data_IF_362841612203
#
_entry.id   IF_362841612203
#
_cell.length_a   1.000
_cell.length_b   1.000
_cell.length_c   1.000
_cell.angle_alpha   90.00
_cell.angle_beta   90.00
_cell.angle_gamma   90.00
#
_symmetry.space_group_name_H-M   'P 1'
#
loop_
_entity.id
_entity.type
_entity.pdbx_description
1 polymer ?
#
# COMPACT_ATOMS: atom_id res chain seq x y z
N UNK A 1 2.05 -36.66 13.00
CA UNK A 1 2.32 -36.76 11.80
C UNK A 1 1.41 -36.57 10.51
N UNK A 2 0.15 -36.73 10.64
CA UNK A 2 -0.96 -36.28 9.67
C UNK A 2 -1.37 -34.78 9.43
N UNK A 3 -1.09 -34.06 10.63
CA UNK A 3 -1.12 -32.85 10.76
C UNK A 3 -0.66 -31.75 9.79
N UNK A 4 1.02 -31.91 9.75
CA UNK A 4 1.91 -31.08 9.16
C UNK A 4 2.07 -31.45 7.84
N UNK A 5 1.46 -32.12 6.94
CA UNK A 5 1.49 -32.81 5.87
C UNK A 5 0.06 -31.56 4.84
N UNK A 6 -1.14 -31.90 5.77
CA UNK A 6 -2.36 -31.01 5.13
C UNK A 6 -1.94 -29.36 5.35
N UNK A 7 -1.19 -28.73 5.77
CA UNK A 7 -1.04 -27.70 5.89
C UNK A 7 -0.19 -27.00 5.10
N UNK A 8 1.07 -28.02 4.82
CA UNK A 8 2.29 -27.79 3.51
C UNK A 8 0.68 -27.83 2.23
N UNK A 9 0.35 -28.69 2.36
CA UNK A 9 -0.35 -29.06 0.91
C UNK A 9 -1.43 -27.86 0.48
N UNK A 10 -2.15 -27.26 1.63
CA UNK A 10 -3.23 -26.40 1.58
C UNK A 10 -1.69 -24.86 0.98
N UNK A 11 -0.79 -24.61 1.72
CA UNK A 11 -0.40 -23.67 1.26
C UNK A 11 0.69 -23.62 -0.28
N UNK A 12 0.98 -25.51 -0.88
CA UNK A 12 1.69 -25.41 -1.80
C UNK A 12 0.16 -24.95 -2.74
N UNK A 13 -0.97 -25.60 -2.55
CA UNK A 13 -2.49 -25.60 -3.75
C UNK A 13 -2.39 -24.16 -3.49
N UNK A 14 -1.96 -23.09 -2.79
CA UNK A 14 -2.05 -21.35 -3.19
C UNK A 14 -1.11 -20.79 -3.48
N UNK A 15 0.55 -21.46 -3.70
CA UNK A 15 1.19 -20.91 -4.41
C UNK A 15 0.70 -21.69 -5.81
N UNK A 16 0.44 -22.38 -6.03
CA UNK A 16 0.48 -22.57 -7.55
C UNK A 16 -0.92 -21.99 -8.10
N UNK A 17 -1.41 -21.74 -7.88
CA UNK A 17 -2.76 -20.66 -8.24
C UNK A 17 -2.46 -19.29 -7.71
N UNK A 18 -1.44 -18.62 -7.92
CA UNK A 18 -0.66 -17.97 -7.96
C UNK A 18 -0.80 -17.73 -9.48
N UNK A 19 -1.74 -17.32 -10.16
CA UNK A 19 -1.78 -16.79 -11.78
C UNK A 19 -0.89 -15.57 -11.59
N UNK A 20 0.03 -15.61 -12.65
CA UNK A 20 0.92 -14.55 -13.18
C UNK A 20 -0.76 -13.56 -13.03
N UNK A 21 -0.18 -12.02 -12.31
CA UNK A 21 -1.42 -11.14 -12.59
C UNK A 21 -1.62 -10.73 -13.82
N UNK A 22 -3.00 -10.95 -14.45
CA UNK A 22 -3.54 -10.58 -15.82
C UNK A 22 -2.71 -9.64 -16.11
N UNK A 23 -2.19 -8.73 -15.11
CA UNK A 23 -1.93 -6.90 -15.58
C UNK A 23 -0.32 -7.01 -15.47
N UNK A 24 0.54 -6.18 -16.34
CA UNK A 24 1.89 -5.82 -15.95
C UNK A 24 1.92 -5.03 -14.99
N UNK A 25 3.20 -5.23 -13.62
CA UNK A 25 3.82 -4.27 -12.80
C UNK A 25 3.69 -3.12 -13.10
N UNK A 26 3.99 -2.80 -14.13
CA UNK A 26 3.96 -1.27 -14.40
C UNK A 26 2.66 -0.95 -14.37
N UNK A 27 1.91 -1.54 -15.05
CA UNK A 27 0.03 -1.34 -14.97
C UNK A 27 -0.11 -1.27 -13.50
N UNK A 28 0.18 -1.93 -12.56
CA UNK A 28 0.18 -2.40 -11.16
C UNK A 28 0.35 -0.57 -10.23
N UNK A 29 1.63 -0.27 -10.40
CA UNK A 29 2.10 0.80 -10.15
C UNK A 29 1.15 2.22 -10.53
N UNK A 30 0.18 2.19 -11.53
CA UNK A 30 -0.47 3.54 -11.74
C UNK A 30 -1.71 3.36 -10.94
N UNK A 31 -2.18 2.13 -10.60
CA UNK A 31 -3.87 1.84 -10.41
C UNK A 31 -4.07 2.57 -9.30
N UNK A 32 -3.10 2.98 -8.12
CA UNK A 32 -3.34 3.79 -6.87
C UNK A 32 -3.31 5.15 -7.66
N UNK A 33 -3.02 5.44 -8.63
CA UNK A 33 -2.94 7.11 -9.06
C UNK A 33 -4.93 6.87 -9.34
N UNK A 34 -5.26 6.16 -10.59
CA UNK A 34 -6.34 6.12 -11.24
C UNK A 34 -7.35 6.04 -10.08
N UNK A 35 -7.21 4.88 -8.86
CA UNK A 35 -8.27 5.23 -8.22
C UNK A 35 -8.38 6.10 -7.17
N UNK A 36 -7.66 7.32 -7.05
CA UNK A 36 -7.26 8.72 -6.60
C UNK A 36 -7.70 9.75 -7.59
N UNK A 37 -7.94 9.77 -8.69
CA UNK A 37 -8.40 10.56 -9.23
C UNK A 37 -9.89 10.24 -10.06
N UNK A 38 -9.78 9.12 -10.00
CA UNK A 38 -12.08 8.04 -10.21
C UNK A 38 -12.57 8.80 -8.93
N UNK A 39 -12.01 8.59 -7.95
CA UNK A 39 -12.69 8.94 -6.46
C UNK A 39 -12.79 10.01 -6.63
N UNK A 40 -12.25 10.90 -6.85
CA UNK A 40 -12.18 12.80 -6.92
C UNK A 40 -13.26 12.77 -7.90
N UNK A 41 -13.26 12.47 -9.18
CA UNK A 41 -14.39 13.01 -9.84
C UNK A 41 -15.52 12.12 -9.52
N UNK A 42 -15.51 10.79 -8.60
CA UNK A 42 -17.11 10.60 -8.29
C UNK A 42 -17.44 11.66 -7.18
N UNK A 43 -16.52 11.96 -6.44
CA UNK A 43 -17.74 13.09 -5.66
C UNK A 43 -17.95 14.20 -5.97
N UNK A 44 -17.54 15.12 -7.19
CA UNK A 44 -17.48 15.74 -8.03
C UNK A 44 -18.90 15.71 -9.00
N UNK A 45 -19.54 14.04 -8.64
CA UNK A 45 -20.41 13.89 -9.47
C UNK A 45 -20.27 13.21 -10.73
N UNK A 46 -19.22 13.46 -11.19
CA UNK A 46 -18.74 13.14 -12.47
C UNK A 46 -19.62 11.65 -13.29
N UNK A 47 -19.93 11.34 -14.10
CA UNK A 47 -20.68 10.29 -14.40
C UNK A 47 -19.41 9.31 -15.49
N UNK A 48 -18.94 9.70 -16.19
CA UNK A 48 -18.33 9.53 -17.67
C UNK A 48 -16.76 10.35 -17.47
N UNK A 49 -15.62 9.87 -18.16
CA UNK A 49 -14.52 10.60 -18.69
C UNK A 49 -13.96 10.05 -19.98
N UNK A 50 -13.29 10.73 -20.48
CA UNK A 50 -12.58 10.32 -21.70
C UNK A 50 -10.91 9.93 -21.42
N UNK A 51 -10.31 9.63 -22.12
CA UNK A 51 -9.01 8.60 -21.99
C UNK A 51 -8.18 9.82 -22.18
N UNK A 52 -8.80 10.92 -22.73
CA UNK A 52 -8.04 12.68 -23.13
C UNK A 52 -7.95 12.97 -21.95
N UNK A 53 -9.32 13.12 -21.05
CA UNK A 53 -9.54 14.05 -20.08
C UNK A 53 -8.48 13.66 -18.92
N UNK A 54 -8.99 12.15 -18.94
CA UNK A 54 -7.91 11.48 -17.79
C UNK A 54 -6.00 11.12 -17.96
N UNK A 55 -5.83 11.49 -19.18
CA UNK A 55 -4.84 11.91 -19.32
C UNK A 55 -3.76 13.36 -19.01
N UNK A 56 -4.54 14.30 -19.31
CA UNK A 56 -4.49 15.51 -18.40
C UNK A 56 -4.65 15.46 -16.71
N UNK A 57 -5.44 15.14 -16.39
CA UNK A 57 -5.58 14.83 -14.77
C UNK A 57 -3.85 14.04 -14.31
N UNK A 58 -4.05 12.93 -15.23
CA UNK A 58 -2.37 11.73 -14.65
C UNK A 58 -1.75 12.67 -15.19
N UNK A 59 -1.34 13.58 -15.74
CA UNK A 59 -0.01 13.88 -16.73
C UNK A 59 0.59 12.62 -17.62
N UNK A 60 0.14 11.93 -18.10
CA UNK A 60 0.53 10.67 -18.79
C UNK A 60 -0.59 10.72 -20.17
N UNK A 61 0.04 9.98 -21.37
CA UNK A 61 -0.55 9.70 -22.42
C UNK A 61 -2.04 9.36 -22.88
N UNK A 62 -3.07 9.55 -23.61
CA UNK A 62 -4.29 9.23 -23.64
C UNK A 62 -4.02 7.77 -24.57
N UNK A 63 -3.32 7.25 -24.79
CA UNK A 63 -2.72 6.06 -25.32
C UNK A 63 -2.38 5.77 -24.26
N UNK A 64 -0.96 5.75 -23.33
CA UNK A 64 -1.18 4.71 -21.82
C UNK A 64 -2.73 4.57 -21.09
N UNK A 65 -3.24 5.43 -21.53
CA UNK A 65 -5.00 5.59 -20.53
C UNK A 65 -5.34 4.29 -20.60
N UNK A 66 -5.44 4.33 -22.25
CA UNK A 66 -6.27 3.54 -22.80
C UNK A 66 -5.55 1.87 -22.87
N UNK A 67 -3.97 1.49 -22.91
CA UNK A 67 -3.49 0.06 -22.74
C UNK A 67 -3.71 -0.24 -21.31
N UNK A 68 -3.40 0.79 -20.34
CA UNK A 68 -3.54 0.14 -19.13
C UNK A 68 -4.95 -0.35 -18.74
N UNK A 69 -6.07 0.30 -18.70
CA UNK A 69 -7.42 0.35 -19.28
C UNK A 69 -7.77 -1.19 -20.07
N UNK A 70 -7.18 -1.42 -21.00
CA UNK A 70 -7.78 -2.73 -21.97
C UNK A 70 -7.12 -3.76 -20.77
N UNK A 71 -6.24 -3.76 -20.04
CA UNK A 71 -5.72 -4.81 -19.64
C UNK A 71 -7.12 -5.52 -18.07
N UNK A 72 -7.68 -4.74 -18.01
CA UNK A 72 -9.21 -4.91 -17.17
C UNK A 72 -10.06 -5.09 -18.00
N UNK A 73 -10.27 -5.95 -18.76
CA UNK A 73 -11.89 -5.71 -19.67
C UNK A 73 -12.12 -4.39 -20.94
N UNK A 74 -12.72 -4.66 -21.72
CA UNK A 74 -12.94 -2.86 -22.38
C UNK A 74 -13.37 -2.53 -21.52
N UNK A 75 -13.10 -1.44 -20.39
CA UNK A 75 -14.61 -0.62 -20.01
C UNK A 75 -14.86 0.59 -20.86
N UNK A 76 -14.29 1.31 -22.31
CA UNK A 76 -14.73 1.51 -22.86
C UNK A 76 -15.48 1.84 -24.49
N UNK A 77 -16.87 2.69 -24.53
CA UNK A 77 -17.50 2.29 -25.79
C UNK A 77 -16.62 3.55 -26.53
N UNK A 78 -15.95 2.96 -27.80
CA UNK A 78 -15.50 4.12 -28.54
C UNK A 78 -16.27 5.20 -28.37
N UNK A 79 -16.05 6.53 -28.64
CA UNK A 79 -16.55 8.03 -28.80
C UNK A 79 -17.79 8.16 -27.01
N UNK A 80 -18.09 7.19 -26.23
CA UNK A 80 -18.82 7.68 -24.98
C UNK A 80 -18.00 7.69 -23.52
N UNK A 81 -16.12 7.18 -23.85
CA UNK A 81 -15.84 7.34 -22.70
C UNK A 81 -15.47 6.09 -21.53
N UNK A 82 -15.33 6.25 -20.40
CA UNK A 82 -15.61 5.32 -19.31
C UNK A 82 -16.11 5.48 -17.95
N UNK A 83 -16.69 4.88 -17.88
CA UNK A 83 -18.31 5.08 -16.62
C UNK A 83 -16.95 4.57 -15.46
N UNK A 84 -17.21 5.62 -14.72
CA UNK A 84 -15.85 6.67 -13.34
C UNK A 84 -16.40 5.59 -12.41
N UNK A 85 -17.92 5.16 -11.66
CA UNK A 85 -18.24 4.68 -10.91
C UNK A 85 -17.97 3.12 -11.00
N UNK A 86 -17.68 3.00 -12.51
CA UNK A 86 -17.58 1.13 -12.89
C UNK A 86 -16.33 0.70 -12.58
N UNK A 87 -15.52 2.15 -13.07
CA UNK A 87 -13.78 1.59 -13.23
C UNK A 87 -13.07 1.65 -12.24
N UNK A 88 -13.82 2.49 -11.00
CA UNK A 88 -13.64 2.93 -9.70
C UNK A 88 -13.64 1.67 -8.68
N UNK A 89 -15.26 0.85 -9.39
CA UNK A 89 -15.24 -0.19 -8.57
C UNK A 89 -14.35 -1.58 -9.03
N UNK A 90 -14.00 -1.33 -9.95
CA UNK A 90 -13.12 -2.48 -10.58
C UNK A 90 -11.55 -2.42 -10.29
N UNK A 91 -11.40 -1.27 -10.18
CA UNK A 91 -9.38 -0.89 -9.63
C UNK A 91 -9.41 -0.99 -8.47
N UNK A 92 -10.94 -0.85 -7.36
CA UNK A 92 -10.97 -1.31 -5.79
C UNK A 92 -10.85 -2.45 -5.45
N UNK A 93 -11.36 -3.37 -6.62
CA UNK A 93 -11.53 -4.42 -6.75
C UNK A 93 -10.19 -5.09 -6.74
N UNK A 94 -9.24 -5.05 -7.69
CA UNK A 94 -8.15 -5.29 -8.05
C UNK A 94 -6.76 -4.60 -7.08
N UNK A 95 -7.27 -3.30 -6.14
CA UNK A 95 -6.34 -3.06 -4.87
C UNK A 95 -5.99 -3.49 -3.84
N UNK A 96 -7.83 -4.35 -3.35
CA UNK A 96 -7.84 -4.57 -2.18
C UNK A 96 -8.49 -3.67 -1.65
N UNK A 97 -9.01 -3.33 -1.71
CA UNK A 97 -9.61 -1.76 -0.74
C UNK A 97 -11.10 -2.68 -0.28
N UNK A 98 -11.49 -3.96 -0.87
CA UNK A 98 -12.45 -4.08 0.26
C UNK A 98 -12.26 -5.36 1.02
N UNK A 99 -11.13 -5.82 0.95
CA UNK A 99 -10.59 -7.38 1.81
C UNK A 99 -10.52 -6.53 3.23
N UNK A 100 -10.83 -5.69 3.86
CA UNK A 100 -10.38 -5.52 5.09
C UNK A 100 -9.48 -5.63 5.96
N UNK A 101 -8.24 -5.59 5.19
CA UNK A 101 -7.02 -5.99 5.85
C UNK A 101 -6.74 -5.16 7.16
N UNK A 102 -6.18 -5.83 8.12
CA UNK A 102 -5.76 -5.21 9.47
C UNK A 102 -4.31 -5.29 9.61
N UNK A 103 -3.84 -4.17 10.24
CA UNK A 103 -2.76 -3.11 10.05
C UNK A 103 -2.48 -3.03 11.52
N UNK A 104 -1.20 -3.27 12.41
CA UNK A 104 -0.67 -2.50 13.26
C UNK A 104 0.62 -1.76 12.92
N UNK A 105 1.11 -0.65 14.00
CA UNK A 105 2.12 0.19 13.61
C UNK A 105 2.89 0.30 14.84
N UNK A 106 4.33 -0.17 14.31
CA UNK A 106 5.38 -0.01 15.34
C UNK A 106 6.32 0.85 15.02
N UNK A 107 6.57 1.17 16.27
CA UNK A 107 6.76 2.58 16.61
C UNK A 107 5.99 3.58 16.71
N UNK A 108 5.67 4.28 18.19
CA UNK A 108 4.80 5.36 18.21
C UNK A 108 5.37 6.77 18.41
N UNK A 109 6.51 6.82 17.63
CA UNK A 109 7.46 8.13 17.19
C UNK A 109 6.79 9.33 16.53
N UNK A 110 7.04 9.89 16.24
CA UNK A 110 6.56 11.17 15.18
C UNK A 110 5.32 10.86 14.62
N UNK A 111 6.45 9.65 13.53
CA UNK A 111 5.90 9.27 12.11
C UNK A 111 4.95 8.36 12.18
N UNK A 112 5.27 7.25 12.94
CA UNK A 112 3.86 6.22 13.66
C UNK A 112 3.07 6.98 13.89
N UNK A 113 2.94 8.22 14.67
CA UNK A 113 2.06 9.05 15.08
C UNK A 113 1.24 9.89 14.14
N UNK A 114 2.21 10.18 13.39
CA UNK A 114 1.27 11.24 11.81
C UNK A 114 0.55 10.11 11.32
N UNK A 115 1.10 9.20 10.98
CA UNK A 115 0.33 7.72 10.10
C UNK A 115 -0.83 7.40 10.80
N UNK A 116 -0.91 7.52 11.98
CA UNK A 116 -2.16 6.91 12.84
C UNK A 116 -3.21 7.91 12.66
N UNK A 117 -2.55 9.32 12.75
CA UNK A 117 -3.65 10.34 12.52
C UNK A 117 -4.50 10.66 11.44
N UNK A 118 -3.78 9.68 10.41
CA UNK A 118 -4.79 9.86 8.60
C UNK A 118 -5.44 9.09 8.67
N UNK A 119 -6.43 9.87 7.77
CA UNK A 119 -7.99 8.87 6.94
C UNK A 119 -7.24 7.94 6.44
N UNK A 120 -6.10 7.75 5.61
CA UNK A 120 -5.99 7.39 4.52
C UNK A 120 -6.29 5.62 4.54
N UNK A 121 -5.81 4.90 5.43
CA UNK A 121 -5.91 3.54 5.78
C UNK A 121 -7.65 3.25 5.53
N UNK A 122 -8.45 3.63 6.51
CA UNK A 122 -9.82 3.49 6.26
C UNK A 122 -10.05 3.66 4.78
N UNK A 123 -9.64 4.55 4.38
CA UNK A 123 -10.36 4.92 2.89
C UNK A 123 -9.49 3.41 1.48
N UNK A 124 -8.82 3.11 2.42
CA UNK A 124 -8.14 2.14 1.25
C UNK A 124 -8.31 0.68 1.63
N UNK A 125 -9.32 0.47 3.09
CA UNK A 125 -10.23 -0.56 3.25
C UNK A 125 -9.01 -1.19 4.44
N UNK A 126 -8.11 -0.84 4.76
CA UNK A 126 -7.22 -1.01 5.60
C UNK A 126 -7.50 -0.31 7.25
N UNK A 127 -7.85 -1.46 8.30
CA UNK A 127 -8.04 -1.11 9.64
C UNK A 127 -6.45 -0.86 10.76
N UNK A 128 -6.58 0.31 11.46
CA UNK A 128 -5.26 0.21 12.25
C UNK A 128 -5.91 -0.28 13.62
N UNK A 129 -5.62 -1.20 14.25
CA UNK A 129 -6.45 -2.05 15.15
C UNK A 129 -5.23 -1.90 16.50
N UNK A 130 -3.86 -1.66 16.39
CA UNK A 130 -3.22 -1.24 17.51
C UNK A 130 -1.59 -0.79 16.95
N UNK A 131 -1.04 -0.10 17.97
CA UNK A 131 0.55 0.25 17.85
C UNK A 131 1.34 -0.34 18.90
N UNK A 132 2.55 -0.32 18.35
CA UNK A 132 3.30 -0.54 19.75
C UNK A 132 4.79 0.35 19.73
N UNK A 133 5.26 -0.01 20.88
CA UNK A 133 6.06 0.88 21.23
C UNK A 133 7.04 0.14 22.44
N UNK A 134 8.14 0.68 22.99
CA UNK A 134 8.88 0.45 23.81
C UNK A 134 8.80 1.36 24.85
N UNK A 135 8.00 2.92 24.98
CA UNK A 135 8.48 3.77 25.59
C UNK A 135 7.28 3.79 26.94
N UNK A 136 7.70 3.42 27.69
CA UNK A 136 6.65 3.51 29.41
C UNK A 136 5.74 4.43 29.26
N UNK A 137 6.04 5.58 28.95
CA UNK A 137 5.37 6.76 28.68
C UNK A 137 3.97 6.87 27.72
N UNK A 138 3.88 5.67 26.57
CA UNK A 138 3.27 5.99 25.60
C UNK A 138 2.64 4.49 25.61
N UNK A 139 2.89 3.55 25.83
CA UNK A 139 2.81 2.04 26.23
C UNK A 139 1.35 2.49 27.08
N UNK A 140 0.09 1.70 27.39
CA UNK A 140 -1.29 1.98 27.46
C UNK A 140 -1.95 3.02 27.20
N UNK A 141 -1.53 3.53 26.61
CA UNK A 141 -2.26 5.01 26.02
C UNK A 141 -3.03 4.62 24.67
N UNK A 142 -3.96 5.47 24.14
CA UNK A 142 -4.45 5.68 22.95
C UNK A 142 -4.24 6.76 22.31
N UNK A 143 -3.49 6.17 21.40
CA UNK A 143 -2.94 7.62 20.20
C UNK A 143 -3.93 7.50 19.42
N UNK A 144 -4.75 8.53 18.74
CA UNK A 144 -5.87 8.89 18.08
C UNK A 144 -7.09 7.86 18.13
N UNK A 145 -7.19 7.32 19.50
CA UNK A 145 -8.21 6.30 19.44
C UNK A 145 -7.71 4.95 19.21
N UNK A 146 -6.55 4.42 18.83
CA UNK A 146 -5.88 3.22 18.51
C UNK A 146 -5.04 2.87 20.00
N UNK A 147 -5.18 1.91 20.56
CA UNK A 147 -4.44 1.62 21.58
C UNK A 147 -3.13 1.03 21.46
N UNK A 148 -1.98 1.52 22.51
CA UNK A 148 -0.48 1.57 22.30
C UNK A 148 -0.32 0.11 23.41
N UNK A 149 0.24 -0.93 22.73
CA UNK A 149 0.79 -1.68 23.65
C UNK A 149 2.40 -2.01 23.85
N UNK A 150 2.63 -2.58 24.40
CA UNK A 150 4.49 -3.28 24.75
C UNK A 150 4.68 -4.00 23.60
N UNK A 151 5.94 -3.50 22.96
CA UNK A 151 6.41 -4.16 21.68
C UNK A 151 6.50 -6.04 22.26
N UNK A 152 6.68 -5.94 23.08
CA UNK A 152 6.78 -7.54 24.09
C UNK A 152 5.61 -8.69 23.32
N UNK A 153 4.33 -8.18 23.92
CA UNK A 153 2.92 -8.41 23.28
C UNK A 153 3.17 -8.13 21.44
N UNK A 154 3.82 -7.97 20.84
CA UNK A 154 3.81 -7.84 19.32
C UNK A 154 2.77 -9.11 18.40
N UNK A 155 4.00 -10.33 18.75
CA UNK A 155 3.83 -11.96 18.30
C UNK A 155 2.77 -12.83 18.91
N UNK A 156 2.10 -12.39 19.94
CA UNK A 156 0.66 -12.72 20.46
C UNK A 156 -0.71 -11.83 19.58
N UNK A 157 -0.30 -10.76 19.88
CA UNK A 157 -1.57 -10.23 19.01
C UNK A 157 -1.83 -10.20 17.59
N UNK A 158 -0.60 -9.86 17.19
CA UNK A 158 -0.50 -10.55 15.25
C UNK A 158 -1.26 -11.71 14.81
N UNK A 159 -0.72 -13.01 16.17
CA UNK A 159 -2.11 -14.46 15.67
C UNK A 159 -2.59 -14.10 16.38
N UNK A 160 -3.26 -13.58 17.42
CA UNK A 160 -4.57 -13.75 17.86
C UNK A 160 -5.68 -12.93 17.12
N UNK A 161 -4.68 -11.97 16.60
CA UNK A 161 -6.26 -10.58 15.94
C UNK A 161 -5.57 -11.15 13.77
N UNK A 162 -5.33 -11.58 13.85
CA UNK A 162 -5.12 -12.21 12.15
C UNK A 162 -4.31 -10.91 11.55
N UNK A 163 -3.66 -10.03 11.95
CA UNK A 163 -2.57 -9.26 11.22
C UNK A 163 -2.39 -9.32 9.79
N UNK A 164 -2.80 -8.66 8.67
CA UNK A 164 -2.04 -8.86 7.81
C UNK A 164 -1.10 -7.99 7.35
N UNK A 165 -0.96 -6.82 7.57
CA UNK A 165 -0.07 -5.86 7.59
C UNK A 165 0.59 -5.19 8.80
N UNK A 166 2.17 -4.87 8.55
CA UNK A 166 3.05 -4.42 9.54
C UNK A 166 3.59 -3.09 9.13
N UNK A 167 3.28 -2.18 9.73
CA UNK A 167 3.81 -0.83 9.38
C UNK A 167 4.78 -0.43 10.58
N UNK A 168 6.41 -0.39 9.61
CA UNK A 168 7.71 -0.26 10.83
C UNK A 168 7.70 1.46 10.34
N UNK A 169 7.58 1.76 11.44
CA UNK A 169 7.93 3.23 11.92
C UNK A 169 9.14 3.19 13.26
N UNK A 170 10.22 2.25 13.49
CA UNK A 170 11.30 2.19 14.20
C UNK A 170 12.67 2.35 13.46
N UNK A 171 13.30 3.26 14.18
CA UNK A 171 14.64 3.29 13.83
C UNK A 171 15.27 1.57 12.68
N UNK A 172 16.09 1.76 12.13
CA UNK A 172 17.14 0.65 10.96
C UNK A 172 17.05 -0.21 11.72
N UNK A 173 18.00 0.01 13.39
CA UNK A 173 18.80 -0.96 13.87
C UNK A 173 17.61 -2.24 14.18
N UNK A 174 16.06 -1.93 14.38
CA UNK A 174 15.47 -2.53 15.16
C UNK A 174 14.07 -3.27 13.72
N UNK A 175 14.21 -2.43 12.73
CA UNK A 175 13.55 -2.95 11.93
C UNK A 175 13.44 -4.59 11.45
N UNK A 176 14.87 -4.63 11.24
CA UNK A 176 14.55 -6.41 10.82
C UNK A 176 14.18 -7.57 11.85
N UNK A 177 14.61 -7.47 12.91
CA UNK A 177 13.92 -7.91 14.55
C UNK A 177 12.37 -7.87 14.26
N UNK A 178 11.43 -6.35 14.12
CA UNK A 178 10.55 -6.31 14.51
C UNK A 178 9.80 -7.41 13.18
N UNK A 179 10.56 -7.19 12.22
CA UNK A 179 9.70 -7.56 10.35
C UNK A 179 9.67 -8.82 10.87
N UNK A 180 10.96 -9.84 11.63
CA UNK A 180 11.11 -10.91 11.70
C UNK A 180 10.07 -11.82 12.48
N UNK A 181 9.79 -10.55 14.05
CA UNK A 181 8.95 -11.35 14.42
C UNK A 181 7.19 -11.42 14.13
N UNK A 182 6.92 -10.45 13.52
CA UNK A 182 5.62 -9.85 12.28
C UNK A 182 5.56 -11.35 11.56
N UNK A 183 6.45 -11.21 10.88
CA UNK A 183 6.51 -12.83 9.81
C UNK A 183 6.28 -13.66 10.80
N UNK A 184 6.93 -14.30 11.44
CA UNK A 184 6.52 -15.23 12.16
C UNK A 184 5.44 -15.45 12.82
N UNK A 185 4.91 -14.43 13.48
CA UNK A 185 3.41 -14.39 13.88
C UNK A 185 1.96 -14.23 12.73
N UNK A 186 2.63 -14.68 11.55
CA UNK A 186 1.66 -14.37 10.30
C UNK A 186 1.69 -13.24 9.56
N UNK A 187 2.05 -11.95 9.52
CA UNK A 187 1.94 -11.27 8.83
C UNK A 187 2.59 -10.98 7.84
N UNK A 188 1.46 -10.93 6.56
CA UNK A 188 2.08 -10.98 5.27
C UNK A 188 2.50 -10.09 4.03
N UNK A 189 2.05 -8.66 5.12
CA UNK A 189 2.57 -7.36 4.26
C UNK A 189 3.22 -6.36 5.31
N UNK A 190 4.38 -6.00 4.76
CA UNK A 190 5.21 -5.12 5.23
C UNK A 190 5.63 -3.76 4.87
N UNK A 191 4.85 -2.44 5.32
CA UNK A 191 4.70 -0.99 4.78
C UNK A 191 6.31 -0.74 6.10
N UNK A 192 7.37 -0.53 5.35
CA UNK A 192 8.66 -0.43 5.36
C UNK A 192 9.06 1.10 5.87
N UNK A 193 9.06 2.07 6.39
CA UNK A 193 9.17 3.52 6.63
C UNK A 193 10.71 3.41 7.20
N UNK A 194 11.21 2.23 8.28
CA UNK A 194 12.56 2.48 8.16
C UNK A 194 13.88 3.38 7.18
N UNK A 195 14.66 4.05 7.50
CA UNK A 195 15.76 4.61 6.96
C UNK A 195 16.80 3.25 6.46
N UNK A 196 16.09 1.86 5.62
CA UNK A 196 16.96 0.92 5.16
C UNK A 196 16.16 0.64 3.95
N UNK A 197 16.64 -0.59 3.29
CA UNK A 197 16.37 -1.31 2.12
C UNK A 197 16.00 -2.80 3.27
N UNK A 198 14.91 -2.79 3.49
CA UNK A 198 14.23 -4.25 4.32
C UNK A 198 13.58 -5.44 3.12
N UNK A 199 14.37 -6.62 3.39
CA UNK A 199 14.69 -7.24 2.30
C UNK A 199 14.14 -8.90 3.75
N UNK A 200 13.46 -9.37 3.31
CA UNK A 200 12.96 -10.72 3.74
C UNK A 200 12.26 -11.80 2.49
N UNK A 201 12.77 -12.33 2.83
CA UNK A 201 13.12 -13.38 1.76
C UNK A 201 12.08 -15.08 2.55
N UNK A 202 10.61 -14.48 2.84
CA UNK A 202 9.59 -15.75 3.03
C UNK A 202 8.47 -15.35 1.92
N UNK A 203 8.73 -17.13 1.29
CA UNK A 203 7.23 -17.11 0.46
C UNK A 203 6.14 -16.43 0.81
N UNK A 204 5.30 -15.75 -0.06
CA UNK A 204 4.07 -15.21 0.62
C UNK A 204 3.91 -13.56 1.75
N UNK A 205 5.58 -13.51 1.39
CA UNK A 205 5.63 -12.26 2.22
C UNK A 205 5.66 -10.95 1.90
N UNK A 206 5.68 -9.69 1.55
CA UNK A 206 5.73 -8.63 0.17
C UNK A 206 6.28 -7.55 1.08
N UNK A 207 7.38 -7.34 1.16
CA UNK A 207 7.85 -5.91 1.46
C UNK A 207 7.73 -4.83 0.29
N UNK A 208 7.26 -3.32 1.08
CA UNK A 208 6.95 -2.11 0.28
C UNK A 208 7.92 -1.07 0.84
N UNK A 209 8.91 -0.95 0.58
CA UNK A 209 10.33 -0.10 1.00
C UNK A 209 9.95 1.62 1.07
N UNK A 210 9.63 2.49 1.63
CA UNK A 210 9.40 4.00 1.70
C UNK A 210 10.89 4.67 2.46
N UNK A 211 11.42 4.97 0.99
CA UNK A 211 12.33 6.38 1.34
C UNK A 211 11.90 7.42 1.16
N UNK A 212 11.54 8.14 1.74
CA UNK A 212 11.13 9.51 1.90
C UNK A 212 11.94 10.16 1.21
N UNK A 213 13.01 10.26 1.44
CA UNK A 213 14.66 11.33 0.89
C UNK A 213 14.33 10.94 -0.82
N UNK A 214 14.07 9.97 -1.23
CA UNK A 214 14.33 10.12 -2.63
C UNK A 214 13.24 10.98 -3.22
N UNK A 215 12.16 10.99 -2.94
CA UNK A 215 11.25 11.53 -3.67
C UNK A 215 11.91 13.36 -3.59
N UNK A 216 12.25 13.73 -2.22
CA UNK A 216 13.47 15.01 -2.06
C UNK A 216 13.88 14.75 -3.26
N UNK A 217 15.03 13.88 -3.13
CA UNK A 217 16.48 14.14 -3.95
C UNK A 217 15.75 14.12 -5.86
N UNK A 218 15.13 13.71 -5.74
CA UNK A 218 14.40 13.52 -7.64
C UNK A 218 13.70 15.20 -7.63
N UNK A 219 12.78 15.68 -6.56
CA UNK A 219 12.93 17.64 -6.38
C UNK A 219 14.04 18.19 -6.71
N UNK A 220 15.03 18.14 -6.03
CA UNK A 220 16.15 18.78 -5.92
C UNK A 220 16.68 19.17 -7.08
N UNK A 221 16.83 17.32 -8.47
CA UNK A 221 17.49 16.97 -9.53
C UNK A 221 16.28 18.14 -10.43
N UNK A 222 15.18 18.14 -10.61
CA UNK A 222 14.01 18.77 -11.17
C UNK A 222 14.29 20.64 -11.17
N UNK A 223 14.54 20.80 -10.03
CA UNK A 223 15.22 22.05 -9.82
C UNK A 223 16.69 22.65 -10.51
N UNK A 224 17.33 21.82 -10.14
CA UNK A 224 19.16 22.41 -11.11
C UNK A 224 18.47 21.93 -12.75
N UNK A 225 18.04 21.12 -13.16
CA UNK A 225 17.91 21.25 -14.66
C UNK A 225 16.61 21.85 -15.12
N UNK A 226 16.07 22.37 -14.38
CA UNK A 226 14.96 23.83 -15.11
C UNK A 226 15.34 24.79 -14.78
N UNK A 227 16.56 25.33 -13.93
CA UNK A 227 16.98 26.40 -13.71
C UNK A 227 18.04 26.29 -14.93
N UNK A 228 18.92 25.46 -15.30
CA UNK A 228 19.94 25.60 -16.67
C UNK A 228 18.96 25.40 -18.24
N UNK A 229 18.14 25.48 -17.73
CA UNK A 229 17.53 26.01 -19.44
C UNK A 229 17.37 27.13 -19.70
N UNK A 230 16.78 27.78 -18.20
CA UNK A 230 16.97 29.73 -18.89
C UNK A 230 18.22 30.29 -19.02
N UNK A 231 19.11 29.83 -18.72
CA UNK A 231 20.31 30.17 -18.98
C UNK A 231 20.94 29.82 -20.38
N UNK A 232 20.33 29.38 -21.63
CA UNK A 232 20.51 29.30 -23.20
C UNK A 232 19.76 29.71 -23.99
N UNK A 233 18.93 31.03 -23.08
CA UNK A 233 18.82 31.91 -24.28
C UNK A 233 19.37 33.04 -24.48
#
# INVERSE_FOLDING_TARGET
MESIDKVHGTFEKRITDMQKPPVSIAVIKRLPRYHRYLGELLREGTLRISSAELSRLMNVTASQIRQDLNCFGGFGQQGYGYNVKYLYGKISELLGVKEGYRAVIVGAGNLGKALAATHMFGRRGVERVAMFDIDPETVGKKIYGIPVYHIDELSAFCKNENINIGVLTVPKEAAYDVAHVMVEAGVTGLWNFANMELKISVPGVIVENIHLGDSLMKLCYEIKTSSGKDKKK
#
